data_IF_718659958239
#
_entry.id   IF_718659958239
#
_cell.length_a   1.000
_cell.length_b   1.000
_cell.length_c   1.000
_cell.angle_alpha   90.00
_cell.angle_beta   90.00
_cell.angle_gamma   90.00
#
_symmetry.space_group_name_H-M   'P 1'
#
loop_
_entity.id
_entity.type
_entity.pdbx_description
1 polymer ?
#
# COMPACT_ATOMS: atom_id res chain seq x y z
N UNK A 1 20.30 5.93 -14.87
CA UNK A 1 20.18 4.32 -14.28
C UNK A 1 20.03 3.19 -15.54
N UNK A 2 20.82 2.61 -15.33
CA UNK A 2 20.86 1.24 -16.71
C UNK A 2 19.68 0.63 -16.26
N UNK A 3 18.60 0.51 -17.18
CA UNK A 3 17.11 -0.13 -16.98
C UNK A 3 17.26 -0.89 -18.10
N UNK A 4 18.22 -2.68 -17.24
CA UNK A 4 18.07 -3.53 -18.10
C UNK A 4 16.43 -4.17 -17.76
N UNK A 5 15.68 -4.05 -19.38
CA UNK A 5 14.02 -4.34 -19.21
C UNK A 5 14.33 -5.68 -18.33
N UNK A 6 12.78 -6.08 -17.67
CA UNK A 6 12.91 -7.05 -17.67
C UNK A 6 12.64 -8.04 -18.59
N UNK A 7 13.20 -9.48 -18.61
CA UNK A 7 13.20 -10.62 -19.57
C UNK A 7 11.86 -11.35 -19.81
N UNK A 8 11.91 -11.11 -20.96
CA UNK A 8 10.21 -11.82 -21.45
C UNK A 8 10.09 -13.51 -20.51
N UNK A 9 8.93 -13.68 -20.22
CA UNK A 9 8.82 -14.96 -19.47
C UNK A 9 7.49 -15.63 -20.05
N UNK A 10 7.56 -17.10 -20.37
CA UNK A 10 6.96 -18.02 -21.17
C UNK A 10 5.26 -17.59 -20.11
N UNK A 11 4.19 -17.87 -20.93
CA UNK A 11 2.56 -18.17 -20.56
C UNK A 11 2.62 -18.69 -19.81
N UNK A 12 3.02 -20.26 -19.77
CA UNK A 12 3.12 -20.91 -18.34
C UNK A 12 3.65 -20.24 -17.04
N UNK A 13 5.01 -20.05 -17.10
CA UNK A 13 5.37 -18.56 -16.05
C UNK A 13 4.43 -17.90 -15.43
N UNK A 14 3.90 -16.74 -16.21
CA UNK A 14 3.06 -15.44 -15.96
C UNK A 14 2.04 -16.30 -15.22
N UNK A 15 1.51 -17.20 -15.79
CA UNK A 15 0.33 -18.15 -15.25
C UNK A 15 0.47 -18.11 -14.01
N UNK A 16 2.00 -18.86 -13.14
CA UNK A 16 2.19 -19.57 -11.93
C UNK A 16 2.05 -18.75 -11.29
N UNK A 17 3.21 -17.17 -11.50
CA UNK A 17 2.56 -15.91 -10.75
C UNK A 17 1.53 -15.13 -10.74
N UNK A 18 0.97 -15.06 -11.26
CA UNK A 18 -0.60 -14.71 -11.14
C UNK A 18 -1.66 -15.45 -10.53
N UNK A 19 -1.14 -16.86 -10.38
CA UNK A 19 -1.47 -17.62 -9.69
C UNK A 19 -1.41 -17.80 -8.44
N UNK A 20 -0.19 -17.34 -7.84
CA UNK A 20 0.56 -17.52 -6.42
C UNK A 20 0.14 -15.82 -6.25
N UNK A 21 0.48 -14.72 -6.89
CA UNK A 21 -0.20 -13.68 -6.59
C UNK A 21 -1.54 -13.22 -6.30
N UNK A 22 -2.74 -13.78 -6.86
CA UNK A 22 -4.16 -13.92 -6.37
C UNK A 22 -3.86 -14.34 -5.14
N UNK A 23 -3.67 -15.61 -4.97
CA UNK A 23 -3.31 -16.77 -3.49
C UNK A 23 -3.16 -15.47 -2.61
N UNK A 24 -1.84 -14.78 -2.73
CA UNK A 24 -1.02 -13.80 -1.84
C UNK A 24 -2.21 -12.63 -1.20
N UNK A 25 -3.02 -11.93 -2.78
CA UNK A 25 -3.06 -10.90 -2.02
C UNK A 25 -5.04 -10.84 -1.06
N UNK A 26 -5.43 -12.32 -1.70
CA UNK A 26 -6.57 -12.74 -0.59
C UNK A 26 -7.64 -11.46 -0.65
N UNK A 27 -8.68 -11.51 -1.90
CA UNK A 27 -9.69 -10.04 -1.59
C UNK A 27 -10.40 -10.94 -0.96
N UNK A 28 -11.17 -10.65 0.56
CA UNK A 28 -12.14 -11.04 1.19
C UNK A 28 -13.23 -9.72 0.82
N UNK A 29 -13.10 -9.00 0.26
CA UNK A 29 -14.20 -7.68 -0.03
C UNK A 29 -14.65 -8.07 -1.88
N UNK A 30 -14.26 -9.02 -2.56
CA UNK A 30 -14.75 -9.57 -3.44
C UNK A 30 -16.23 -10.10 -3.51
N UNK A 31 -17.20 -9.74 -2.57
CA UNK A 31 -18.67 -10.16 -2.66
C UNK A 31 -19.52 -8.94 -2.88
N UNK A 32 -20.74 -9.18 -3.13
CA UNK A 32 -21.58 -8.07 -3.17
C UNK A 32 -22.23 -7.98 -1.82
N UNK A 33 -20.99 -8.61 -1.05
CA UNK A 33 -22.08 -7.59 0.68
C UNK A 33 -21.23 -6.73 0.99
N UNK A 34 -22.10 -5.33 2.05
CA UNK A 34 -21.42 -4.03 2.49
C UNK A 34 -20.98 -5.00 3.77
N UNK A 35 -19.38 -4.55 3.78
CA UNK A 35 -18.69 -4.47 4.58
C UNK A 35 -18.59 -3.54 5.57
N UNK A 36 -19.20 -3.74 6.76
CA UNK A 36 -19.20 -2.69 8.07
C UNK A 36 -18.35 -3.24 8.64
N UNK A 37 -17.14 -2.33 8.70
CA UNK A 37 -16.25 -2.46 10.27
C UNK A 37 -16.07 -1.66 11.11
N UNK A 38 -15.56 -1.75 12.23
CA UNK A 38 -15.44 -0.39 13.09
C UNK A 38 -14.27 0.20 12.94
N UNK A 39 -13.24 -0.40 12.57
CA UNK A 39 -12.10 0.21 12.30
C UNK A 39 -11.63 -0.01 10.66
N UNK A 40 -10.39 0.64 9.97
CA UNK A 40 -9.69 -0.32 9.54
C UNK A 40 -7.92 0.25 9.87
N UNK A 41 -7.52 -0.96 9.23
CA UNK A 41 -5.96 -1.03 10.00
C UNK A 41 -5.33 -1.47 8.66
N UNK A 42 -4.35 -0.45 8.49
CA UNK A 42 -3.21 -0.20 7.52
C UNK A 42 -2.23 -0.47 8.02
N UNK A 43 -1.52 -1.56 7.82
CA UNK A 43 0.08 -2.10 8.11
C UNK A 43 0.98 -1.35 7.22
N UNK A 44 2.08 -0.73 7.75
CA UNK A 44 3.51 -0.45 7.20
C UNK A 44 3.73 -0.98 5.79
N UNK A 45 3.88 -0.39 4.52
CA UNK A 45 4.15 -0.64 3.43
C UNK A 45 4.25 0.77 2.19
N UNK A 46 4.94 0.54 1.56
CA UNK A 46 5.33 1.31 -0.05
C UNK A 46 4.24 1.26 -0.75
N UNK A 47 3.37 0.73 -0.84
CA UNK A 47 2.06 0.26 -1.97
C UNK A 47 1.66 1.47 -2.20
N UNK A 48 1.75 2.80 -2.88
CA UNK A 48 0.71 3.87 -2.92
C UNK A 48 -0.97 3.16 -3.16
N UNK A 49 -1.58 2.64 -4.02
CA UNK A 49 -2.47 2.13 -4.36
C UNK A 49 -3.01 1.38 -3.10
N UNK A 50 -2.59 0.25 -1.78
CA UNK A 50 -2.99 -0.26 -0.92
C UNK A 50 -3.37 0.93 -0.04
N UNK A 51 -2.08 1.98 0.13
CA UNK A 51 -2.48 3.47 0.87
C UNK A 51 -3.71 3.73 1.01
N UNK A 52 -3.89 4.41 -0.33
CA UNK A 52 -4.98 4.67 -0.68
C UNK A 52 -6.33 4.73 -0.26
N UNK A 53 -6.64 3.24 -0.62
CA UNK A 53 -7.76 2.60 -0.69
C UNK A 53 -7.66 1.86 1.12
N UNK A 54 -6.94 1.93 1.54
CA UNK A 54 -7.05 2.12 3.12
C UNK A 54 -7.80 3.64 3.57
N UNK A 55 -7.16 4.78 3.16
CA UNK A 55 -7.81 5.85 3.64
C UNK A 55 -9.35 5.89 2.78
N UNK A 56 -9.29 6.02 1.61
CA UNK A 56 -10.95 6.08 0.93
C UNK A 56 -11.98 4.94 2.09
N UNK A 57 -11.12 3.65 2.39
CA UNK A 57 -12.48 3.17 3.13
C UNK A 57 -12.80 3.70 4.08
N UNK A 58 -12.10 3.67 4.70
CA UNK A 58 -12.08 4.38 6.18
C UNK A 58 -13.22 5.76 6.05
N UNK A 59 -13.02 6.70 5.58
CA UNK A 59 -13.44 7.57 4.74
C UNK A 59 -15.01 7.88 4.21
N UNK A 60 -15.20 6.48 3.59
CA UNK A 60 -16.23 6.00 3.31
C UNK A 60 -17.42 5.58 3.99
N UNK A 61 -16.72 4.71 5.06
CA UNK A 61 -17.26 4.25 5.75
C UNK A 61 -17.84 4.66 7.39
N UNK A 62 -16.57 6.01 7.42
CA UNK A 62 -16.63 6.96 8.17
C UNK A 62 -16.00 6.36 10.13
N UNK A 63 -15.34 5.57 9.54
CA UNK A 63 -14.51 4.85 10.83
C UNK A 63 -13.23 5.19 10.93
N UNK A 64 -12.96 5.38 12.42
CA UNK A 64 -11.21 5.03 12.63
C UNK A 64 -10.19 4.43 11.80
N UNK A 65 -9.00 4.99 11.13
CA UNK A 65 -8.30 4.72 9.98
C UNK A 65 -7.01 4.15 11.39
N UNK A 66 -6.63 3.15 11.92
CA UNK A 66 -5.15 2.57 12.48
C UNK A 66 -4.17 2.18 11.79
N UNK A 67 -3.12 2.87 12.14
CA UNK A 67 -1.79 2.69 11.25
C UNK A 67 -0.91 2.48 12.25
N UNK A 68 -0.72 1.15 11.69
CA UNK A 68 0.89 0.21 12.23
C UNK A 68 2.05 0.05 11.70
N UNK A 69 3.43 0.75 12.37
CA UNK A 69 4.70 1.48 11.41
C UNK A 69 5.54 1.62 11.94
N UNK A 70 6.70 1.16 12.26
CA UNK A 70 7.34 1.60 13.18
C UNK A 70 8.83 1.89 12.20
N UNK A 71 9.74 1.50 12.16
CA UNK A 71 10.82 1.65 11.17
C UNK A 71 11.57 -0.09 11.44
N UNK A 72 10.97 -0.46 9.80
CA UNK A 72 11.21 -1.53 9.79
C UNK A 72 11.71 -2.32 8.00
N UNK A 73 11.65 -3.21 7.50
CA UNK A 73 12.36 -3.59 5.92
C UNK A 73 11.59 -2.88 4.95
N UNK A 74 10.78 -2.33 4.96
CA UNK A 74 9.84 -1.43 4.36
C UNK A 74 10.07 -0.12 4.25
N UNK A 75 10.74 -0.04 5.21
CA UNK A 75 10.94 1.87 5.73
C UNK A 75 11.47 2.46 4.28
N UNK A 76 12.69 1.97 3.84
CA UNK A 76 13.49 2.34 2.78
C UNK A 76 12.79 2.85 1.29
N UNK A 77 11.97 1.77 1.25
CA UNK A 77 11.09 1.79 -0.27
C UNK A 77 9.56 2.70 0.08
N UNK A 78 9.14 3.09 1.03
CA UNK A 78 8.12 4.03 1.28
C UNK A 78 8.70 5.20 1.39
N UNK A 79 10.04 5.50 1.61
CA UNK A 79 10.68 6.91 1.75
C UNK A 79 10.78 7.22 -0.03
N UNK A 80 11.08 6.03 -0.76
CA UNK A 80 11.70 6.29 -1.82
C UNK A 80 10.26 6.77 -2.96
N UNK A 81 9.31 5.68 -2.90
CA UNK A 81 8.20 6.19 -3.17
C UNK A 81 7.32 7.42 -2.84
N UNK A 82 7.08 7.82 -1.70
CA UNK A 82 6.85 8.96 -1.70
C UNK A 82 7.75 10.15 -2.36
N UNK A 83 9.23 10.21 -2.50
CA UNK A 83 9.62 11.07 -2.81
C UNK A 83 9.14 11.03 -4.47
N UNK A 84 9.12 10.41 -4.73
CA UNK A 84 8.71 10.21 -6.58
C UNK A 84 7.65 10.40 -6.35
N UNK A 85 6.88 10.28 -5.98
CA UNK A 85 4.79 10.68 -5.93
C UNK A 85 4.88 11.87 -6.38
N UNK A 86 3.85 12.01 -7.43
CA UNK A 86 3.33 13.46 -7.88
C UNK A 86 2.87 14.14 -7.16
N UNK A 87 2.05 13.93 -5.69
CA UNK A 87 1.13 13.74 -5.17
C UNK A 87 1.89 14.45 -3.55
N UNK A 88 2.53 13.10 -3.18
CA UNK A 88 3.03 13.17 -1.58
C UNK A 88 4.59 13.51 -1.34
N UNK A 89 5.22 13.87 -2.94
CA UNK A 89 6.38 14.19 -2.67
C UNK A 89 6.63 14.86 -1.61
N UNK A 90 6.44 15.95 -0.83
CA UNK A 90 6.20 17.21 -0.24
C UNK A 90 6.25 16.52 1.53
N UNK A 91 5.57 15.48 1.68
CA UNK A 91 5.69 14.83 2.81
C UNK A 91 6.88 14.07 3.15
N UNK A 92 7.69 14.71 4.28
CA UNK A 92 8.68 14.84 4.96
C UNK A 92 9.54 13.20 5.46
N UNK A 93 10.11 12.27 5.21
CA UNK A 93 10.15 10.93 5.40
C UNK A 93 11.47 10.56 6.02
N UNK A 94 12.74 10.98 5.74
CA UNK A 94 13.71 10.40 6.26
C UNK A 94 14.11 10.44 8.13
N UNK A 95 14.19 9.56 8.42
CA UNK A 95 14.29 9.19 9.94
C UNK A 95 12.65 8.89 10.77
N UNK A 96 11.27 9.27 10.32
CA UNK A 96 10.00 8.99 10.46
C UNK A 96 9.78 7.63 10.32
N UNK A 97 8.38 7.52 11.44
CA UNK A 97 8.07 5.99 11.17
C UNK A 97 6.98 5.79 10.20
N UNK A 98 6.95 4.64 9.43
CA UNK A 98 6.02 4.67 8.81
C UNK A 98 4.62 4.94 9.01
N UNK A 99 3.76 5.28 10.03
CA UNK A 99 2.63 5.34 10.64
C UNK A 99 2.66 7.27 11.08
N UNK A 100 3.83 7.61 10.70
CA UNK A 100 3.90 8.80 10.87
C UNK A 100 3.59 9.66 9.59
N UNK A 101 3.99 9.01 8.44
CA UNK A 101 4.30 9.38 6.82
C UNK A 101 3.34 8.97 6.20
N UNK A 102 2.42 7.82 6.98
CA UNK A 102 1.34 7.48 6.07
C UNK A 102 -0.41 7.89 6.78
N UNK A 103 0.01 8.69 8.07
CA UNK A 103 -1.09 9.63 8.62
C UNK A 103 -1.18 10.75 7.75
N UNK A 104 0.22 11.34 7.29
CA UNK A 104 0.53 12.70 6.64
C UNK A 104 -0.51 12.29 5.04
N UNK A 105 -0.36 11.73 4.73
CA UNK A 105 -0.96 10.61 3.74
C UNK A 105 -2.63 11.11 3.69
N UNK A 106 -2.76 10.40 5.04
CA UNK A 106 -4.65 10.06 5.50
C UNK A 106 -4.92 11.75 5.56
N UNK A 107 -4.47 12.70 5.72
CA UNK A 107 -4.53 13.75 6.67
C UNK A 107 -4.93 14.80 4.72
N UNK A 108 -4.51 14.25 3.85
CA UNK A 108 -4.28 15.29 2.70
C UNK A 108 -5.81 15.07 1.67
#
# INVERSE_FOLDING_TARGET
MNTTPFPALSAETLLAVNTVGQWLAQNDFSGEQSYSSDCVVLAGNAVIPTIDAACRIAKAQGVPLLISGGIGHSTPFLYAVIARHPRYHTIRTTGRAEAAILADIANQ
#
